data_IF_882618197511
#
_entry.id   IF_882618197511
#
_cell.length_a   1.000
_cell.length_b   1.000
_cell.length_c   1.000
_cell.angle_alpha   90.00
_cell.angle_beta   90.00
_cell.angle_gamma   90.00
#
_symmetry.space_group_name_H-M   'P 1'
#
loop_
_entity.id
_entity.type
_entity.pdbx_description
1 polymer ?
#
# COMPACT_ATOMS: atom_id res chain seq x y z
N UNK A 1 3.52 13.06 -4.10
CA UNK A 1 4.33 11.97 -4.88
C UNK A 1 3.71 12.61 -6.52
N UNK A 2 4.27 13.10 -7.23
CA UNK A 2 3.80 13.55 -8.48
C UNK A 2 3.35 12.09 -9.22
N UNK A 3 2.33 12.12 -10.13
CA UNK A 3 2.07 10.43 -10.73
C UNK A 3 2.73 10.17 -11.61
N UNK A 4 3.70 10.85 -12.08
CA UNK A 4 4.43 10.12 -13.68
C UNK A 4 5.55 9.66 -13.08
N UNK A 5 6.07 9.94 -11.51
CA UNK A 5 6.77 9.63 -10.95
C UNK A 5 6.31 7.93 -10.38
N UNK A 6 5.76 7.78 -10.12
CA UNK A 6 4.90 7.00 -9.27
C UNK A 6 5.06 5.70 -10.95
N UNK A 7 4.35 5.93 -12.21
CA UNK A 7 4.16 5.24 -12.97
C UNK A 7 4.60 4.62 -13.48
N UNK A 8 6.37 5.95 -13.47
CA UNK A 8 7.77 5.40 -14.17
C UNK A 8 8.46 4.49 -13.15
N UNK A 9 8.41 4.52 -12.07
CA UNK A 9 9.17 3.50 -10.81
C UNK A 9 8.11 2.11 -11.24
N UNK A 10 7.45 1.61 -11.62
CA UNK A 10 6.56 0.29 -11.99
C UNK A 10 7.23 0.04 -13.51
N UNK A 11 7.10 0.76 -14.47
CA UNK A 11 7.79 1.03 -15.85
C UNK A 11 7.84 1.80 -16.86
N UNK A 12 8.44 2.55 -17.83
CA UNK A 12 8.54 3.22 -18.47
C UNK A 12 7.23 3.57 -19.69
N UNK A 13 6.87 4.21 -20.12
CA UNK A 13 5.49 4.25 -20.92
C UNK A 13 5.91 5.28 -22.13
N UNK A 14 5.98 4.98 -23.13
CA UNK A 14 5.49 5.79 -24.22
C UNK A 14 4.83 7.05 -24.34
N UNK A 15 4.83 8.02 -24.61
CA UNK A 15 3.95 9.78 -24.13
C UNK A 15 2.82 9.37 -24.15
N UNK A 16 2.23 8.92 -25.40
CA UNK A 16 0.83 8.69 -26.10
C UNK A 16 0.49 7.36 -24.59
N UNK A 17 0.69 6.59 -24.70
CA UNK A 17 0.32 5.83 -23.78
C UNK A 17 0.01 6.25 -22.41
N UNK A 18 1.61 6.41 -21.88
CA UNK A 18 1.07 7.39 -20.40
C UNK A 18 0.22 8.78 -20.75
N UNK A 19 -0.25 9.20 -21.63
CA UNK A 19 -0.97 10.19 -21.42
C UNK A 19 -2.93 10.03 -21.19
N UNK A 20 -2.40 8.66 -21.88
CA UNK A 20 -4.09 7.53 -22.42
C UNK A 20 -4.33 7.01 -20.61
N UNK A 21 -3.39 6.22 -20.50
CA UNK A 21 -3.37 6.17 -18.61
C UNK A 21 -4.27 6.88 -18.34
N UNK A 22 -3.11 8.12 -17.97
CA UNK A 22 -3.58 9.32 -16.62
C UNK A 22 -4.61 10.00 -17.13
N UNK A 23 -5.17 10.29 -18.10
CA UNK A 23 -6.53 10.51 -18.25
C UNK A 23 -7.84 9.50 -17.50
N UNK A 24 -7.46 8.48 -17.29
CA UNK A 24 -8.22 7.82 -16.85
C UNK A 24 -7.97 8.09 -14.93
N UNK A 25 -6.66 8.99 -14.55
CA UNK A 25 -6.28 9.04 -13.37
C UNK A 25 -7.09 10.25 -12.59
N UNK A 26 -7.87 9.95 -11.57
CA UNK A 26 -8.23 11.24 -11.14
C UNK A 26 -8.08 11.46 -9.50
N UNK A 27 -7.61 12.57 -9.07
CA UNK A 27 -7.37 13.49 -7.82
C UNK A 27 -8.40 13.12 -7.02
N UNK A 28 -8.07 12.68 -5.52
CA UNK A 28 -9.40 12.54 -4.80
C UNK A 28 -8.75 12.97 -3.40
N UNK A 29 -9.03 13.75 -2.24
CA UNK A 29 -8.97 13.83 -1.08
C UNK A 29 -9.60 13.25 0.08
N UNK A 30 -9.38 12.84 0.99
CA UNK A 30 -10.21 12.03 2.18
C UNK A 30 -9.44 12.45 3.55
N UNK A 31 -9.67 12.53 4.85
CA UNK A 31 -9.88 13.02 5.96
C UNK A 31 -9.06 11.65 6.47
N UNK A 32 -8.16 12.49 8.08
CA UNK A 32 -7.25 11.02 8.12
C UNK A 32 -8.78 10.30 9.43
N UNK A 33 -8.60 9.12 9.16
CA UNK A 33 -9.58 8.06 9.83
C UNK A 33 -10.58 7.69 8.95
N UNK A 34 -10.34 8.06 7.47
CA UNK A 34 -11.46 7.26 6.10
C UNK A 34 -11.34 6.26 6.04
N UNK A 35 -12.24 5.22 6.29
CA UNK A 35 -12.28 3.80 5.61
C UNK A 35 -11.79 3.60 3.81
N UNK A 36 -10.89 3.36 3.36
CA UNK A 36 -10.44 3.75 1.96
C UNK A 36 -11.20 1.70 1.01
N UNK A 37 -10.66 2.17 2.10
CA UNK A 37 -11.68 0.16 1.52
C UNK A 37 -11.41 -0.88 2.92
N UNK A 38 -12.80 -1.45 2.26
CA UNK A 38 -13.68 -2.04 3.82
C UNK A 38 -13.95 -3.65 2.86
N UNK A 39 -13.95 -4.78 3.60
CA UNK A 39 -14.29 -6.11 3.86
C UNK A 39 -15.95 -6.30 3.37
N UNK A 40 -16.63 -5.42 3.39
CA UNK A 40 -17.92 -5.47 2.77
C UNK A 40 -18.35 -5.69 1.71
N UNK A 41 -17.29 -4.97 1.06
CA UNK A 41 -17.24 -4.40 -0.78
C UNK A 41 -16.47 -4.81 -1.33
N UNK A 42 -16.81 -5.27 -2.71
CA UNK A 42 -15.70 -5.82 -4.04
C UNK A 42 -14.97 -4.17 -4.06
N UNK A 43 -14.04 -3.91 -3.87
CA UNK A 43 -13.33 -2.71 -4.52
C UNK A 43 -12.99 -2.78 -5.74
N UNK A 44 -13.04 -1.57 -6.62
CA UNK A 44 -13.16 -1.56 -7.67
C UNK A 44 -12.51 -0.39 -7.94
N UNK A 45 -11.31 0.22 -7.38
CA UNK A 45 -10.27 0.93 -7.78
C UNK A 45 -9.17 0.70 -6.85
N UNK A 46 -8.34 1.48 -7.94
CA UNK A 46 -6.58 1.35 -7.11
C UNK A 46 -6.09 2.56 -7.10
N UNK A 47 -5.67 2.59 -5.62
CA UNK A 47 -5.40 4.03 -5.70
C UNK A 47 -3.66 3.92 -5.23
N UNK A 48 -3.14 5.65 -5.96
CA UNK A 48 -1.55 5.41 -5.61
C UNK A 48 -1.42 6.85 -4.71
N UNK A 49 -0.80 7.00 -3.42
CA UNK A 49 -0.65 8.01 -2.72
C UNK A 49 -0.02 9.08 -3.18
N UNK A 50 -0.45 10.13 -3.00
CA UNK A 50 0.01 11.52 -3.63
C UNK A 50 0.41 12.28 -2.39
N UNK A 51 -0.38 11.77 -0.97
CA UNK A 51 0.33 12.70 0.02
C UNK A 51 -0.68 11.56 1.20
N UNK A 52 0.23 11.08 2.23
CA UNK A 52 -0.54 10.82 3.13
C UNK A 52 0.25 9.34 3.54
N UNK A 53 -0.70 8.35 5.28
CA UNK A 53 -0.12 7.14 5.40
C UNK A 53 -1.41 6.79 5.43
N UNK A 54 -1.42 5.68 4.81
CA UNK A 54 -2.71 4.49 4.90
C UNK A 54 -1.97 3.08 6.28
N UNK A 55 -2.66 2.17 6.76
CA UNK A 55 -2.54 1.22 6.99
C UNK A 55 -3.72 0.18 6.47
N UNK A 56 -2.99 -1.13 6.49
CA UNK A 56 -3.85 -2.38 5.94
C UNK A 56 -4.39 -2.93 7.28
N UNK A 57 -5.19 -3.51 7.86
CA UNK A 57 -5.72 -4.30 8.75
C UNK A 57 -6.91 -5.45 8.53
N UNK A 58 -6.49 -6.76 9.35
CA UNK A 58 -7.44 -7.36 9.91
C UNK A 58 -8.10 -7.48 10.66
N UNK A 59 -9.63 -7.65 11.06
CA UNK A 59 -10.23 -7.03 12.31
C UNK A 59 -10.58 -8.59 12.95
N UNK A 60 -9.83 -8.95 13.78
CA UNK A 60 -9.72 -10.06 15.26
C UNK A 60 -10.60 -9.77 16.36
N UNK A 61 -11.58 -10.89 17.03
CA UNK A 61 -11.94 -11.14 18.04
C UNK A 61 -11.63 -9.82 19.03
N UNK A 62 -10.33 -9.85 19.14
CA UNK A 62 -9.23 -9.02 20.68
C UNK A 62 -8.65 -8.04 20.01
N UNK A 63 -8.53 -7.93 18.70
CA UNK A 63 -8.38 -6.57 18.31
C UNK A 63 -7.53 -6.41 16.79
N UNK A 64 -7.62 -5.27 16.45
CA UNK A 64 -6.85 -5.08 14.32
C UNK A 64 -5.60 -5.25 14.57
N UNK A 65 -5.45 -6.48 13.97
CA UNK A 65 -3.69 -7.15 13.59
C UNK A 65 -3.19 -6.36 11.85
N UNK A 66 -2.57 -4.66 12.21
CA UNK A 66 -1.69 -4.13 11.08
C UNK A 66 -1.16 -5.35 10.18
N UNK A 67 -0.88 -5.76 8.65
CA UNK A 67 0.31 -6.03 8.35
C UNK A 67 0.73 -5.56 7.14
N UNK A 68 0.36 -4.26 7.24
CA UNK A 68 0.71 -3.33 5.76
C UNK A 68 0.66 -2.02 6.47
N UNK A 69 1.46 -1.16 6.03
CA UNK A 69 1.69 0.33 5.85
C UNK A 69 1.86 0.87 5.01
N UNK A 70 1.29 2.19 4.06
CA UNK A 70 1.43 2.50 3.19
C UNK A 70 2.11 3.82 2.86
N UNK A 71 3.04 4.33 1.80
CA UNK A 71 3.14 6.11 1.81
C UNK A 71 2.93 6.37 0.63
N UNK A 72 3.47 7.85 0.32
CA UNK A 72 3.63 8.61 -0.68
C UNK A 72 4.35 7.38 -1.71
N UNK A 73 3.78 7.29 -2.84
CA UNK A 73 4.18 6.76 -4.10
C UNK A 73 4.16 5.10 -4.11
N UNK A 74 3.46 4.60 -2.58
CA UNK A 74 3.22 3.19 -2.71
C UNK A 74 1.53 2.97 -3.24
N UNK A 75 1.12 1.67 -3.56
CA UNK A 75 0.31 1.65 -4.04
C UNK A 75 -0.99 0.95 -2.98
N UNK A 76 -2.45 1.62 -3.00
CA UNK A 76 -3.47 0.87 -2.12
C UNK A 76 -4.21 -0.07 -3.04
N UNK A 77 -4.16 -1.16 -3.24
CA UNK A 77 -5.06 -2.05 -3.82
C UNK A 77 -5.24 -3.64 -3.36
N UNK A 78 -6.52 -3.86 -3.44
CA UNK A 78 -7.48 -5.24 -2.58
C UNK A 78 -6.88 -6.19 -3.57
N UNK A 79 -5.87 -6.97 -3.79
CA UNK A 79 -5.50 -7.97 -4.79
C UNK A 79 -6.73 -8.96 -4.75
N UNK A 80 -7.26 -9.53 -3.87
CA UNK A 80 -8.59 -10.01 -3.82
C UNK A 80 -10.03 -9.53 -4.85
N UNK A 81 -9.98 -8.47 -4.46
CA UNK A 81 -11.19 -7.57 -5.26
C UNK A 81 -10.24 -7.16 -6.86
N UNK A 82 -9.10 -7.56 -7.05
CA UNK A 82 -8.38 -6.93 -8.27
C UNK A 82 -8.39 -8.23 -8.88
N UNK A 83 -8.02 -9.08 -8.84
CA UNK A 83 -7.88 -10.31 -9.33
C UNK A 83 -8.66 -11.32 -9.45
N UNK A 84 -9.66 -11.55 -8.48
CA UNK A 84 -10.59 -12.51 -8.05
C UNK A 84 -12.26 -11.68 -7.98
N UNK A 85 -12.12 -10.65 -8.28
CA UNK A 85 -13.33 -9.86 -8.32
C UNK A 85 -14.41 -10.33 -6.63
N UNK A 86 -13.82 -10.51 -5.96
CA UNK A 86 -14.22 -10.91 -4.59
C UNK A 86 -13.84 -9.92 -2.94
N UNK A 87 -14.57 -10.13 -2.05
CA UNK A 87 -14.49 -8.78 -1.07
C UNK A 87 -13.04 -9.40 -0.90
N UNK A 88 -12.14 -8.05 -0.04
CA UNK A 88 -11.46 -8.31 0.55
C UNK A 88 -10.87 -8.49 1.93
N UNK A 89 -9.98 -9.31 2.66
CA UNK A 89 -10.01 -9.63 3.82
C UNK A 89 -9.65 -8.54 4.79
N UNK A 90 -9.36 -7.38 4.09
CA UNK A 90 -8.56 -5.82 4.86
C UNK A 90 -9.59 -4.95 5.01
N UNK A 91 -9.41 -4.15 5.74
CA UNK A 91 -9.99 -2.48 5.60
C UNK A 91 -8.29 -2.05 5.64
N UNK A 92 -8.50 -1.17 4.72
CA UNK A 92 -7.66 0.25 4.66
C UNK A 92 -8.11 1.43 5.10
N UNK A 93 -7.04 2.13 6.11
CA UNK A 93 -7.50 3.71 6.76
C UNK A 93 -6.57 4.30 6.75
N UNK A 94 -6.78 5.50 6.09
CA UNK A 94 -5.80 7.04 6.27
C UNK A 94 -5.97 7.12 7.80
N UNK A 95 -4.27 7.32 8.20
CA UNK A 95 -3.66 7.67 9.13
C UNK A 95 -3.47 9.14 9.68
N UNK A 96 -3.50 9.74 8.70
CA UNK A 96 -3.98 11.40 8.41
C UNK A 96 -3.97 11.90 7.08
N UNK A 97 -4.58 13.02 7.23
CA UNK A 97 -5.29 13.66 5.90
C UNK A 97 -4.75 12.97 4.53
N UNK A 98 -5.27 12.52 3.81
CA UNK A 98 -4.50 11.50 2.41
C UNK A 98 -4.98 12.27 1.15
N UNK A 99 -4.26 12.48 0.24
CA UNK A 99 -4.55 12.96 -0.98
C UNK A 99 -3.70 11.63 -2.16
N UNK A 100 -4.90 11.47 -2.70
CA UNK A 100 -4.73 9.41 -3.34
C UNK A 100 -4.99 10.48 -4.98
N UNK A 101 -4.22 9.40 -6.24
CA UNK A 101 -4.60 9.34 -7.28
C UNK A 101 -5.56 7.71 -7.01
N UNK A 102 -7.13 8.11 -8.09
CA UNK A 102 -7.70 6.48 -8.04
C UNK A 102 -7.45 6.29 -9.58
N UNK A 103 -7.36 5.26 -9.74
CA UNK A 103 -8.26 4.71 -11.34
C UNK A 103 -9.18 3.80 -11.06
N UNK A 104 -9.69 3.37 -11.70
CA UNK A 104 -10.91 2.70 -12.12
C UNK A 104 -10.39 1.29 -12.36
N UNK A 105 -10.71 -0.40 -11.67
CA UNK A 105 -10.16 -1.19 -12.39
C UNK A 105 -10.66 -1.96 -13.81
N UNK A 106 -11.96 -1.29 -13.83
CA UNK A 106 -12.35 -1.79 -15.23
C UNK A 106 -12.24 -0.95 -16.62
N UNK A 107 -12.18 0.36 -16.35
CA UNK A 107 -11.33 1.06 -16.87
C UNK A 107 -9.81 0.42 -17.24
N UNK A 108 -8.81 0.40 -16.20
CA UNK A 108 -7.66 0.15 -16.93
C UNK A 108 -7.47 -1.35 -17.55
N UNK A 109 -8.15 -2.35 -16.59
CA UNK A 109 -8.72 -3.51 -17.76
C UNK A 109 -8.64 -3.24 -19.35
N UNK A 110 -10.13 -2.74 -19.35
CA UNK A 110 -10.27 -2.19 -21.10
C UNK A 110 -8.96 -1.77 -21.85
N UNK A 111 -8.23 -0.90 -20.56
CA UNK A 111 -6.96 -0.11 -21.61
C UNK A 111 -5.81 -1.59 -21.90
N UNK A 112 -5.40 -2.47 -21.04
CA UNK A 112 -4.66 -3.85 -21.02
C UNK A 112 -5.43 -4.16 -22.53
N UNK A 113 -6.89 -3.99 -22.89
CA UNK A 113 -6.86 -4.73 -24.18
C UNK A 113 -6.77 -3.77 -25.35
N UNK A 114 -6.26 -2.75 -25.47
CA UNK A 114 -6.27 -2.02 -26.37
C UNK A 114 -4.81 -1.10 -26.10
N UNK A 115 -4.22 -1.08 -25.48
CA UNK A 115 -2.49 -0.37 -25.38
C UNK A 115 -1.78 -2.07 -24.65
N UNK A 116 -0.76 -2.51 -26.09
CA UNK A 116 0.05 -2.96 -25.24
C UNK A 116 1.78 -2.56 -23.83
N UNK A 117 1.89 -1.47 -24.46
CA UNK A 117 2.43 -0.50 -23.39
C UNK A 117 1.75 -0.37 -21.94
N UNK A 118 0.96 -0.41 -22.02
CA UNK A 118 -0.48 -0.43 -20.94
C UNK A 118 -0.10 -1.58 -20.27
N UNK A 119 -0.82 -2.87 -21.04
CA UNK A 119 -0.67 -3.68 -20.54
C UNK A 119 0.83 -4.33 -19.86
N UNK A 120 1.56 -4.25 -20.72
CA UNK A 120 3.45 -4.47 -20.03
C UNK A 120 3.32 -3.81 -18.65
N UNK A 121 3.00 -2.82 -18.61
CA UNK A 121 3.04 -1.88 -17.40
C UNK A 121 2.32 -2.66 -15.95
N UNK A 122 0.85 -2.89 -16.45
CA UNK A 122 0.50 -3.28 -15.54
C UNK A 122 0.97 -5.31 -15.43
N UNK A 123 1.51 -5.70 -15.88
CA UNK A 123 2.57 -6.55 -15.90
C UNK A 123 3.70 -6.33 -14.88
N UNK A 124 4.11 -5.35 -15.64
CA UNK A 124 5.28 -5.20 -14.21
C UNK A 124 4.99 -4.57 -13.15
N UNK A 125 3.76 -3.83 -13.05
CA UNK A 125 3.04 -3.55 -11.53
C UNK A 125 2.94 -4.64 -10.41
N UNK A 126 2.23 -5.36 -11.38
CA UNK A 126 2.04 -7.02 -10.50
C UNK A 126 3.25 -7.86 -10.33
N UNK A 127 4.39 -7.64 -10.98
CA UNK A 127 5.66 -8.58 -10.62
C UNK A 127 6.37 -7.64 -9.50
N UNK A 128 6.08 -6.15 -9.57
CA UNK A 128 6.48 -5.57 -8.62
C UNK A 128 5.34 -5.51 -7.10
N UNK A 129 4.41 -5.44 -7.29
CA UNK A 129 3.34 -6.00 -5.85
C UNK A 129 3.78 -7.63 -4.87
N UNK A 130 3.75 -8.63 -6.07
CA UNK A 130 3.91 -9.61 -5.53
C UNK A 130 5.74 -9.75 -5.10
N UNK A 131 6.56 -9.23 -5.47
CA UNK A 131 8.16 -9.18 -4.88
C UNK A 131 7.90 -8.12 -3.63
N UNK A 132 7.24 -7.01 -3.30
CA UNK A 132 6.93 -6.63 -1.89
C UNK A 132 6.07 -7.66 -0.74
N UNK A 133 5.55 -8.24 -1.65
CA UNK A 133 4.72 -9.11 -0.76
C UNK A 133 5.35 -10.10 0.06
N UNK A 134 6.39 -10.82 -1.13
CA UNK A 134 7.26 -12.31 -0.79
C UNK A 134 8.34 -11.68 0.15
N UNK A 135 8.71 -10.68 -0.15
CA UNK A 135 9.64 -9.58 0.88
C UNK A 135 9.25 -9.68 2.07
N UNK A 136 8.19 -9.14 2.18
CA UNK A 136 7.22 -9.06 3.42
C UNK A 136 7.31 -10.16 4.33
N UNK A 137 6.41 -11.52 3.63
CA UNK A 137 6.22 -13.01 3.98
C UNK A 137 7.46 -13.55 4.49
N UNK A 138 8.64 -13.35 4.06
CA UNK A 138 10.01 -13.72 4.35
C UNK A 138 10.97 -13.29 5.38
N UNK A 139 10.78 -11.70 5.12
CA UNK A 139 11.18 -10.75 6.43
C UNK A 139 10.11 -10.93 7.70
N UNK A 140 9.23 -11.10 7.80
CA UNK A 140 8.61 -12.28 9.19
C UNK A 140 8.84 -13.72 9.62
N UNK A 141 9.08 -14.27 8.41
CA UNK A 141 9.35 -15.48 8.70
C UNK A 141 10.80 -16.02 9.35
N UNK A 142 11.78 -15.15 8.94
CA UNK A 142 13.16 -14.87 9.85
C UNK A 142 13.75 -13.83 9.93
N UNK A 143 13.34 -12.96 10.22
CA UNK A 143 14.00 -11.84 10.67
C UNK A 143 13.41 -12.17 12.15
N UNK A 144 14.39 -11.47 13.34
CA UNK A 144 13.41 -11.27 14.41
C UNK A 144 12.92 -9.59 14.51
N UNK A 145 11.57 -9.54 15.33
CA UNK A 145 11.56 -8.12 15.31
C UNK A 145 12.47 -7.11 15.40
N UNK A 146 13.64 -7.40 16.28
CA UNK A 146 14.38 -6.23 16.56
C UNK A 146 15.04 -5.94 14.67
N UNK A 147 15.23 -7.13 14.49
CA UNK A 147 15.92 -6.85 12.95
C UNK A 147 14.68 -5.99 11.80
N UNK A 148 13.54 -6.49 12.17
CA UNK A 148 12.45 -6.31 11.68
C UNK A 148 12.26 -4.98 11.50
N UNK A 149 12.62 -3.85 13.06
CA UNK A 149 12.37 -2.23 13.36
C UNK A 149 13.83 -1.70 12.84
N UNK A 150 14.63 -2.54 12.67
CA UNK A 150 15.94 -1.74 12.56
C UNK A 150 15.84 -1.61 10.78
N UNK A 151 15.79 -2.59 9.87
CA UNK A 151 15.06 -2.64 8.63
C UNK A 151 13.86 -1.38 8.62
N UNK A 152 12.91 -1.09 9.44
CA UNK A 152 11.84 -0.10 9.69
C UNK A 152 12.23 1.15 9.52
N UNK A 153 13.57 1.44 10.46
CA UNK A 153 13.59 2.42 10.54
C UNK A 153 15.02 3.21 9.90
N UNK A 154 15.26 2.00 9.27
CA UNK A 154 16.42 2.12 7.92
C UNK A 154 16.23 2.62 6.33
N UNK A 155 15.28 2.34 6.00
CA UNK A 155 13.97 2.76 4.71
C UNK A 155 12.55 3.57 5.07
N UNK A 156 12.63 3.66 6.30
CA UNK A 156 11.39 4.49 6.55
C UNK A 156 11.55 5.31 7.69
N UNK A 157 12.18 6.14 7.64
CA UNK A 157 12.86 6.61 9.35
C UNK A 157 11.38 7.63 9.69
N UNK A 158 10.77 8.73 8.55
CA UNK A 158 9.45 9.27 8.96
C UNK A 158 8.78 8.41 8.97
N UNK A 159 7.72 7.07 8.80
CA UNK A 159 7.16 6.50 9.46
C UNK A 159 6.76 6.67 10.77
N UNK A 160 8.29 6.45 11.61
CA UNK A 160 8.15 6.50 13.37
C UNK A 160 7.68 7.67 13.73
N UNK A 161 7.50 8.82 12.99
CA UNK A 161 7.03 10.05 13.65
C UNK A 161 5.69 10.38 13.10
N UNK A 162 5.35 9.68 12.46
CA UNK A 162 3.56 9.99 11.89
C UNK A 162 2.79 8.78 11.71
N UNK A 163 3.20 7.36 12.78
CA UNK A 163 2.27 6.52 12.52
C UNK A 163 2.29 6.33 14.43
N UNK A 164 1.25 5.73 14.89
CA UNK A 164 0.91 5.75 16.00
C UNK A 164 2.10 4.30 16.05
N UNK A 165 2.50 4.35 18.02
CA UNK A 165 3.87 2.88 18.24
C UNK A 165 2.33 1.70 18.18
N UNK A 166 1.95 1.87 18.56
CA UNK A 166 0.88 0.40 18.92
C UNK A 166 0.94 -0.10 17.51
N UNK A 167 0.21 0.72 16.33
CA UNK A 167 0.20 0.56 14.81
C UNK A 167 1.63 -0.03 14.12
N UNK A 168 2.72 0.61 14.87
CA UNK A 168 4.22 0.02 14.44
C UNK A 168 4.27 -1.60 15.39
N UNK A 169 3.85 -1.55 16.05
CA UNK A 169 4.15 -2.90 17.23
C UNK A 169 2.93 -4.14 16.47
N UNK A 170 1.95 -3.95 15.88
CA UNK A 170 1.07 -4.73 15.11
C UNK A 170 1.59 -5.13 13.95
N UNK A 171 2.18 -4.07 13.10
CA UNK A 171 2.83 -4.41 11.75
C UNK A 171 3.69 -4.79 12.31
N UNK A 172 5.02 -4.88 12.52
CA UNK A 172 5.89 -5.90 13.85
C UNK A 172 5.51 -7.00 14.12
N UNK A 173 4.34 -7.10 14.37
CA UNK A 173 4.24 -9.02 14.88
C UNK A 173 4.56 -8.35 16.27
N UNK A 174 4.38 -7.90 16.86
CA UNK A 174 5.01 -7.58 18.70
C UNK A 174 4.09 -7.04 18.92
N UNK A 175 4.19 -7.27 20.47
CA UNK A 175 3.52 -6.49 21.62
C UNK A 175 4.07 -5.05 21.61
N UNK A 176 3.60 -3.41 22.42
CA UNK A 176 4.25 -2.94 21.90
C UNK A 176 5.07 -2.16 23.53
N UNK A 177 5.04 -3.24 24.42
CA UNK A 177 5.74 -3.22 25.45
C UNK A 177 6.64 -3.77 25.18
N UNK A 178 7.11 -5.16 23.71
CA UNK A 178 8.27 -5.65 23.04
C UNK A 178 9.14 -4.29 22.29
N UNK A 179 8.03 -3.65 21.72
CA UNK A 179 8.90 -2.88 20.51
C UNK A 179 9.54 -1.88 21.60
N UNK A 180 9.07 -1.37 22.53
CA UNK A 180 9.31 0.14 23.79
C UNK A 180 10.72 -0.55 24.50
N UNK A 181 10.97 -1.99 24.46
CA UNK A 181 12.14 -2.42 24.89
C UNK A 181 13.11 -2.63 24.01
N UNK A 182 13.09 -2.78 22.41
CA UNK A 182 13.78 -3.13 21.67
C UNK A 182 14.15 -1.37 20.81
N UNK A 183 13.39 -1.10 20.91
CA UNK A 183 13.97 0.84 21.27
C UNK A 183 14.94 1.53 22.21
N UNK A 184 14.74 0.99 23.44
CA UNK A 184 15.55 1.53 24.27
C UNK A 184 17.10 0.86 24.08
N UNK A 185 16.96 -0.47 23.32
CA UNK A 185 18.46 -0.92 22.97
C UNK A 185 19.37 -0.53 21.95
N UNK A 186 18.70 -0.14 21.16
CA UNK A 186 19.19 0.78 19.77
C UNK A 186 19.45 2.15 19.95
N UNK A 187 19.37 2.68 21.54
CA UNK A 187 19.75 4.08 22.09
C UNK A 187 21.50 4.07 21.90
#
# INVERSE_FOLDING_TARGET
MDIDLILNKVHSLPQDSLKVLKSYITEVSYPKGHILLDTKAVEKNIYFIKKGIVRAFARTPDNDITFWIGREGETVISMRSYVAHEKGYETIELLEDGDLYQLNTTDLNSLYEKDIHIANWGRKFAEQELLKTEERLISRQFKTASERYKTLLAENPDLIQRVQLGYISSYLGITQVSLSRIRADIK
#
